data_IF_832810868765
#
_entry.id   IF_832810868765
#
_cell.length_a   1.000
_cell.length_b   1.000
_cell.length_c   1.000
_cell.angle_alpha   90.00
_cell.angle_beta   90.00
_cell.angle_gamma   90.00
#
_symmetry.space_group_name_H-M   'P 1'
#
loop_
_entity.id
_entity.type
_entity.pdbx_description
1 polymer ?
#
# COMPACT_ATOMS: atom_id res chain seq x y z
N UNK A 1 -19.40 33.90 -0.53
CA UNK A 1 -19.14 33.36 1.04
C UNK A 1 -18.36 32.67 1.01
N UNK A 2 -16.40 32.42 1.19
CA UNK A 2 -15.82 31.59 1.00
C UNK A 2 -16.00 30.48 2.24
N UNK A 3 -15.88 29.55 1.49
CA UNK A 3 -15.89 28.48 3.06
C UNK A 3 -14.89 28.47 3.49
N UNK A 4 -14.39 28.47 5.05
CA UNK A 4 -13.47 28.19 5.58
C UNK A 4 -12.87 27.13 5.44
N UNK A 5 -11.94 26.55 4.82
CA UNK A 5 -11.34 25.42 5.00
C UNK A 5 -11.53 24.54 6.35
N UNK A 6 -12.60 23.36 6.57
CA UNK A 6 -12.74 23.19 7.83
C UNK A 6 -11.27 22.28 8.23
N UNK A 7 -10.97 21.89 7.61
CA UNK A 7 -9.48 21.03 7.78
C UNK A 7 -8.27 21.73 8.34
N UNK A 8 -8.24 23.03 7.68
CA UNK A 8 -7.20 23.63 8.44
C UNK A 8 -7.49 24.27 9.32
N UNK A 9 -8.15 24.47 10.35
CA UNK A 9 -9.14 24.60 11.55
C UNK A 9 -8.63 23.56 12.52
N UNK A 10 -9.06 22.45 12.24
CA UNK A 10 -9.02 21.00 12.63
C UNK A 10 -7.54 20.69 13.10
N UNK A 11 -6.55 21.01 12.15
CA UNK A 11 -5.09 21.00 12.28
C UNK A 11 -4.41 21.79 13.52
N UNK A 12 -4.97 22.99 13.25
CA UNK A 12 -4.60 24.12 14.46
C UNK A 12 -5.18 23.67 15.92
N UNK A 13 -6.45 23.24 15.91
CA UNK A 13 -6.81 22.52 17.03
C UNK A 13 -5.84 21.52 17.88
N UNK A 14 -6.09 20.52 16.47
CA UNK A 14 -5.29 19.92 17.20
C UNK A 14 -3.68 19.93 17.95
N UNK A 15 -2.49 20.77 16.92
CA UNK A 15 -1.98 21.17 17.19
C UNK A 15 -1.80 22.15 18.44
N UNK A 16 -2.61 22.98 19.04
CA UNK A 16 -3.13 23.74 20.27
C UNK A 16 -3.25 22.44 21.55
N UNK A 17 -3.80 21.26 21.10
CA UNK A 17 -4.00 20.15 21.97
C UNK A 17 -2.58 19.60 22.26
N UNK A 18 -1.76 19.33 21.24
CA UNK A 18 -0.63 18.92 21.50
C UNK A 18 0.58 19.77 22.20
N UNK A 19 0.30 21.05 22.16
CA UNK A 19 1.05 22.17 22.72
C UNK A 19 1.12 22.42 24.19
N UNK A 20 -0.36 21.93 24.79
CA UNK A 20 -1.00 22.16 25.93
C UNK A 20 -1.52 23.29 26.21
N UNK A 21 -1.45 23.88 27.40
CA UNK A 21 -2.07 24.88 27.85
C UNK A 21 -0.94 25.99 27.39
N UNK A 22 -1.57 27.20 27.20
CA UNK A 22 -0.46 28.45 27.08
C UNK A 22 -0.55 28.83 28.70
N UNK A 23 1.41 28.91 28.86
CA UNK A 23 1.63 29.61 29.68
C UNK A 23 1.38 31.32 30.49
N UNK A 24 1.07 31.16 31.21
CA UNK A 24 0.97 32.90 31.70
C UNK A 24 1.85 33.96 31.27
N UNK A 25 1.98 34.71 30.17
CA UNK A 25 3.65 35.50 29.69
C UNK A 25 3.86 34.62 28.82
N UNK A 26 3.76 33.65 28.35
CA UNK A 26 4.18 32.95 27.39
C UNK A 26 3.35 32.87 25.63
N UNK A 27 3.12 33.97 26.02
CA UNK A 27 1.70 33.69 24.22
C UNK A 27 2.70 33.72 22.87
N UNK A 28 3.41 34.45 23.09
CA UNK A 28 4.51 34.24 21.55
C UNK A 28 5.08 33.35 21.70
N UNK A 29 5.46 32.54 22.60
CA UNK A 29 6.14 30.73 22.35
C UNK A 29 5.57 30.14 22.16
N UNK A 30 4.36 30.15 22.98
CA UNK A 30 3.19 29.67 22.07
C UNK A 30 3.06 28.81 21.28
N UNK A 31 2.34 30.25 20.72
CA UNK A 31 1.81 30.64 19.15
C UNK A 31 2.70 29.99 18.36
N UNK A 32 4.65 30.57 17.99
CA UNK A 32 5.01 29.56 17.62
C UNK A 32 5.02 28.22 17.67
N UNK A 33 5.16 27.64 18.53
CA UNK A 33 4.55 26.04 19.57
C UNK A 33 3.54 25.68 18.64
N UNK A 34 2.84 26.08 18.47
CA UNK A 34 1.52 26.00 17.73
C UNK A 34 1.62 26.17 16.35
N UNK A 35 1.89 26.99 15.88
CA UNK A 35 2.28 27.18 14.83
C UNK A 35 2.76 26.22 13.94
N UNK A 36 4.29 25.53 14.68
CA UNK A 36 5.02 24.84 14.29
C UNK A 36 4.79 23.17 14.14
N UNK A 37 3.48 22.94 15.03
CA UNK A 37 3.33 21.49 15.07
C UNK A 37 1.90 21.74 13.71
N UNK A 38 1.18 22.71 13.68
CA UNK A 38 0.00 22.56 12.79
C UNK A 38 1.06 22.53 11.35
N UNK A 39 2.18 22.98 11.09
CA UNK A 39 3.19 22.78 9.99
C UNK A 39 2.94 21.39 9.91
N UNK A 40 3.52 20.83 10.70
CA UNK A 40 3.97 19.41 11.08
C UNK A 40 3.23 18.22 10.72
N UNK A 41 1.87 18.70 11.21
CA UNK A 41 0.36 18.12 11.26
C UNK A 41 -0.23 17.56 9.60
N UNK A 42 0.15 19.22 9.26
CA UNK A 42 -0.35 19.63 8.12
C UNK A 42 0.53 18.87 6.60
N UNK A 43 1.91 18.65 6.58
CA UNK A 43 2.48 17.88 6.16
C UNK A 43 2.47 16.40 6.40
N UNK A 44 2.37 15.38 7.42
CA UNK A 44 1.69 14.55 7.77
C UNK A 44 0.34 13.64 7.22
N UNK A 45 -0.39 14.77 6.93
CA UNK A 45 -2.05 14.70 6.46
C UNK A 45 -1.52 15.03 5.25
N UNK A 46 -1.00 15.39 4.53
CA UNK A 46 -0.60 15.30 3.07
C UNK A 46 0.02 14.26 2.63
N UNK A 47 1.20 13.68 3.03
CA UNK A 47 2.13 12.38 3.16
C UNK A 47 1.01 11.31 3.30
N UNK A 48 -0.07 11.13 4.40
CA UNK A 48 -0.96 10.43 4.07
C UNK A 48 -2.36 10.27 3.46
N UNK A 49 -2.08 11.52 2.36
CA UNK A 49 -3.40 11.16 1.55
C UNK A 49 -2.68 10.41 0.55
N UNK A 50 -1.54 10.85 0.02
CA UNK A 50 -1.02 10.14 -1.11
C UNK A 50 -0.47 8.98 -0.78
N UNK A 51 -0.55 8.55 0.25
CA UNK A 51 -0.22 7.08 0.60
C UNK A 51 -1.92 6.30 0.47
N UNK A 52 -2.56 6.72 0.65
CA UNK A 52 -4.22 6.61 0.45
C UNK A 52 -4.25 5.86 -1.35
N UNK A 53 -4.21 7.00 -2.41
CA UNK A 53 -4.37 7.24 -3.05
C UNK A 53 -3.37 6.53 -3.88
N UNK A 54 -2.16 6.21 -3.50
CA UNK A 54 -1.12 5.25 -3.96
C UNK A 54 -1.81 3.84 -3.84
N UNK A 55 -2.35 3.45 -2.84
CA UNK A 55 -3.00 1.67 -1.70
C UNK A 55 -4.12 1.80 -2.84
N UNK A 56 -5.05 2.86 -3.38
CA UNK A 56 -6.79 2.20 -3.85
C UNK A 56 -6.11 2.69 -5.19
N UNK A 57 -5.10 3.51 -5.89
CA UNK A 57 -4.51 2.97 -7.21
C UNK A 57 -3.93 1.67 -7.45
N UNK A 58 -3.51 1.08 -6.34
CA UNK A 58 -2.36 0.33 -6.62
C UNK A 58 -2.96 -1.32 -7.06
N UNK A 59 -2.88 -1.85 -8.25
CA UNK A 59 -2.78 -3.27 -8.29
C UNK A 59 -2.44 -4.34 -7.61
N UNK A 60 -2.88 -5.36 -6.88
CA UNK A 60 -2.75 -6.07 -5.77
C UNK A 60 -2.27 -7.27 -6.60
N UNK A 61 -1.36 -8.00 -5.92
CA UNK A 61 -1.10 -9.26 -6.43
C UNK A 61 -0.29 -10.48 -5.37
N UNK A 62 -0.33 -11.42 -5.46
CA UNK A 62 0.75 -12.10 -5.06
C UNK A 62 1.70 -12.87 -5.59
N UNK A 63 3.43 -12.99 -4.63
CA UNK A 63 4.14 -13.52 -5.29
C UNK A 63 5.11 -13.79 -3.99
N UNK A 64 6.28 -14.27 -4.45
CA UNK A 64 7.29 -15.25 -3.54
C UNK A 64 8.56 -14.04 -4.24
N UNK A 65 8.55 -13.54 -2.46
CA UNK A 65 9.73 -12.53 -2.72
C UNK A 65 11.64 -13.43 -2.69
N UNK A 66 12.20 -13.44 -3.69
CA UNK A 66 13.02 -13.94 -4.02
C UNK A 66 14.54 -13.18 -3.40
N UNK A 67 14.33 -11.71 -3.52
CA UNK A 67 15.57 -11.06 -3.32
C UNK A 67 15.66 -9.72 -3.14
N UNK A 68 15.68 -8.38 -2.01
CA UNK A 68 15.99 -7.58 -2.44
C UNK A 68 17.32 -6.52 -2.54
N UNK A 69 17.30 -6.23 -3.57
CA UNK A 69 18.91 -5.75 -3.99
C UNK A 69 18.52 -4.06 -3.83
N UNK A 70 19.96 -3.24 -3.78
CA UNK A 70 20.03 -1.66 -3.81
C UNK A 70 20.41 -1.73 -5.97
N UNK A 71 19.82 -1.09 -6.08
CA UNK A 71 20.41 -1.03 -7.70
C UNK A 71 21.04 0.75 -7.52
N UNK A 72 22.20 0.21 -7.70
CA UNK A 72 23.34 2.02 -7.36
C UNK A 72 22.63 2.80 -7.86
N UNK A 73 22.53 2.48 -9.63
CA UNK A 73 22.61 4.05 -10.16
C UNK A 73 21.03 4.67 -10.25
N UNK A 74 19.43 3.66 -9.45
CA UNK A 74 19.19 4.77 -8.90
C UNK A 74 18.92 5.19 -7.92
N UNK A 75 19.58 4.47 -7.15
CA UNK A 75 19.53 4.26 -5.34
C UNK A 75 18.37 4.30 -5.09
N UNK A 76 17.71 2.80 -5.81
CA UNK A 76 15.93 2.15 -5.42
C UNK A 76 16.50 0.65 -5.03
N UNK A 77 15.61 0.28 -3.86
CA UNK A 77 15.32 -1.23 -3.86
C UNK A 77 14.75 -1.54 -5.09
N UNK A 78 15.38 -3.16 -5.51
CA UNK A 78 14.69 -3.28 -6.57
C UNK A 78 14.49 -4.57 -5.59
N UNK A 79 13.32 -5.03 -5.81
CA UNK A 79 12.61 -6.21 -5.30
C UNK A 79 12.53 -7.81 -6.79
N UNK A 80 12.89 -8.86 -6.84
CA UNK A 80 12.99 -10.18 -7.45
C UNK A 80 11.42 -10.41 -6.85
N UNK A 81 10.66 -11.01 -7.43
CA UNK A 81 9.30 -11.65 -7.15
C UNK A 81 8.68 -12.44 -8.45
N UNK A 82 8.70 -13.93 -7.86
CA UNK A 82 8.46 -15.00 -8.68
C UNK A 82 6.69 -14.91 -8.55
N UNK A 83 6.41 -15.10 -9.14
CA UNK A 83 4.67 -14.87 -9.79
C UNK A 83 4.24 -16.68 -8.80
N UNK A 84 3.03 -17.09 -8.58
CA UNK A 84 2.33 -18.52 -8.52
C UNK A 84 2.74 -18.94 -10.09
N UNK A 85 2.54 -18.64 -11.31
CA UNK A 85 2.99 -18.91 -12.73
C UNK A 85 4.18 -19.36 -12.88
N UNK A 86 4.86 -19.08 -12.01
CA UNK A 86 6.76 -19.12 -12.21
C UNK A 86 7.84 -18.11 -12.51
N UNK A 87 6.85 -16.96 -12.78
CA UNK A 87 7.31 -15.74 -13.65
C UNK A 87 7.80 -14.92 -12.42
N UNK A 88 9.17 -14.39 -13.61
CA UNK A 88 9.63 -13.21 -12.18
C UNK A 88 9.31 -11.98 -12.35
N UNK A 89 8.68 -11.11 -11.57
CA UNK A 89 8.59 -9.79 -11.57
C UNK A 89 9.50 -8.97 -10.95
N UNK A 90 9.99 -8.07 -11.77
CA UNK A 90 11.14 -6.65 -10.76
C UNK A 90 10.38 -5.49 -10.47
N UNK A 91 10.26 -5.14 -9.18
CA UNK A 91 9.77 -3.92 -8.96
C UNK A 91 10.64 -2.83 -8.20
N UNK A 92 10.15 -1.82 -8.02
CA UNK A 92 11.32 -0.90 -7.43
C UNK A 92 10.88 -0.28 -6.32
N UNK A 93 11.18 0.37 -5.24
CA UNK A 93 10.86 1.23 -4.22
C UNK A 93 11.35 2.70 -4.54
N UNK A 94 10.60 3.35 -3.84
CA UNK A 94 11.40 4.71 -3.81
C UNK A 94 13.03 4.50 -3.46
N UNK A 95 13.67 5.43 -3.29
CA UNK A 95 14.92 6.09 -3.11
C UNK A 95 15.08 5.66 -1.73
N UNK A 96 16.71 4.91 -1.64
CA UNK A 96 16.75 4.67 -0.36
C UNK A 96 17.46 5.69 0.84
N UNK A 97 17.26 7.02 0.23
CA UNK A 97 17.27 8.43 0.82
C UNK A 97 16.18 8.96 1.55
N UNK A 98 14.89 8.47 1.24
CA UNK A 98 13.75 8.72 1.68
C UNK A 98 13.11 7.81 2.70
N UNK A 99 12.75 8.34 3.87
CA UNK A 99 12.10 7.75 5.06
C UNK A 99 11.63 6.58 4.36
N UNK A 100 10.59 6.87 3.55
CA UNK A 100 9.65 5.89 2.99
C UNK A 100 10.47 4.72 2.11
N UNK A 101 11.08 5.05 1.27
CA UNK A 101 12.15 4.33 0.33
C UNK A 101 12.90 3.48 1.61
N UNK A 102 13.42 3.83 2.72
CA UNK A 102 14.25 3.22 3.39
C UNK A 102 13.52 2.40 4.41
N UNK A 103 12.39 2.52 4.72
CA UNK A 103 11.04 1.48 5.52
C UNK A 103 10.56 0.40 4.74
N UNK A 104 10.43 0.81 3.07
CA UNK A 104 9.87 -0.65 2.21
C UNK A 104 11.44 -1.25 1.74
N UNK A 105 12.50 -1.17 1.79
CA UNK A 105 13.58 -1.66 1.72
C UNK A 105 14.06 -2.77 2.98
N UNK A 106 13.62 -1.72 4.43
CA UNK A 106 13.74 -2.78 5.13
C UNK A 106 12.96 -3.86 5.46
N UNK A 107 11.13 -3.39 5.43
CA UNK A 107 10.23 -4.15 5.50
C UNK A 107 10.77 -5.57 4.05
N UNK A 108 11.12 -5.28 2.92
CA UNK A 108 10.89 -5.81 2.24
C UNK A 108 12.15 -6.94 2.44
N UNK A 109 13.31 -6.66 2.94
CA UNK A 109 14.79 -7.84 3.25
C UNK A 109 13.97 -8.33 4.76
N UNK A 110 13.05 -8.15 5.64
CA UNK A 110 12.76 -9.16 6.35
C UNK A 110 11.51 -9.83 5.98
N UNK A 111 10.38 -10.09 4.66
CA UNK A 111 10.04 -10.80 4.03
C UNK A 111 10.89 -11.85 2.97
N UNK A 112 12.25 -11.95 2.62
CA UNK A 112 12.43 -12.36 1.78
C UNK A 112 12.47 -13.67 2.06
N UNK A 113 12.33 -14.64 1.01
CA UNK A 113 12.14 -16.05 0.99
C UNK A 113 10.85 -16.85 1.87
N UNK A 114 9.59 -15.46 1.41
CA UNK A 114 8.53 -15.29 2.28
C UNK A 114 7.18 -15.54 0.90
N UNK A 115 5.73 -15.45 0.82
CA UNK A 115 5.10 -15.23 0.18
C UNK A 115 4.52 -14.16 0.39
N UNK A 116 4.29 -12.98 -0.42
CA UNK A 116 4.13 -11.13 0.68
C UNK A 116 2.37 -11.10 -0.65
N UNK A 117 1.95 -10.19 -0.14
CA UNK A 117 0.94 -9.71 -1.11
C UNK A 117 1.31 -8.31 -1.36
N UNK A 118 1.33 -8.17 -2.70
CA UNK A 118 1.92 -6.91 -3.10
C UNK A 118 1.06 -5.64 -3.52
N UNK A 119 1.13 -4.57 -3.42
CA UNK A 119 0.57 -3.64 -3.89
C UNK A 119 1.53 -2.52 -4.77
N UNK A 120 1.25 -2.82 -6.18
CA UNK A 120 2.00 -2.04 -7.11
C UNK A 120 1.34 -0.98 -7.70
N UNK A 121 2.42 0.28 -8.16
CA UNK A 121 1.30 1.71 -8.84
C UNK A 121 2.91 1.80 -9.80
N UNK A 122 2.30 2.68 -10.86
CA UNK A 122 2.62 2.88 -12.24
C UNK A 122 3.17 4.52 -11.69
N UNK A 123 4.73 4.80 -11.65
CA UNK A 123 4.88 6.14 -11.53
C UNK A 123 5.34 6.18 -13.16
N UNK A 124 5.20 7.42 -13.43
CA UNK A 124 5.62 7.77 -14.95
C UNK A 124 6.75 8.61 -15.17
N UNK A 125 7.89 8.23 -15.84
CA UNK A 125 9.02 8.80 -15.43
C UNK A 125 8.96 10.69 -16.30
N UNK A 126 9.30 11.32 -15.59
CA UNK A 126 9.21 12.68 -16.01
C UNK A 126 10.33 13.07 -17.26
N UNK A 127 9.41 13.28 -18.43
CA UNK A 127 10.30 13.86 -19.73
C UNK A 127 10.41 12.66 -20.64
N UNK A 128 9.68 11.53 -20.36
CA UNK A 128 9.44 10.55 -21.01
C UNK A 128 7.91 9.95 -21.16
N UNK A 129 7.24 10.41 -22.22
CA UNK A 129 5.87 10.22 -22.54
C UNK A 129 5.64 8.83 -22.03
N UNK A 130 6.60 7.49 -22.67
CA UNK A 130 5.99 6.53 -22.39
C UNK A 130 6.51 5.46 -21.88
N UNK A 131 7.07 5.70 -20.73
CA UNK A 131 8.32 4.93 -19.51
C UNK A 131 7.40 5.14 -18.77
N UNK A 132 6.63 4.41 -17.88
CA UNK A 132 5.96 4.01 -16.60
C UNK A 132 7.18 2.78 -15.80
N UNK A 133 7.82 3.45 -14.35
CA UNK A 133 8.37 2.22 -13.66
C UNK A 133 7.72 1.74 -12.80
N UNK A 134 7.55 0.40 -12.87
CA UNK A 134 6.25 -0.45 -11.39
C UNK A 134 7.31 0.33 -9.75
N UNK A 135 6.28 0.29 -9.28
CA UNK A 135 6.46 1.00 -8.16
C UNK A 135 6.14 -0.06 -6.92
N UNK A 136 6.61 -0.14 -6.03
CA UNK A 136 5.76 -0.82 -4.56
C UNK A 136 5.46 -0.03 -3.83
N UNK A 137 4.36 -0.11 -3.48
CA UNK A 137 3.52 0.96 -2.72
C UNK A 137 3.15 0.37 -1.36
N UNK A 138 3.20 -0.93 -1.00
CA UNK A 138 3.41 -1.66 0.14
C UNK A 138 3.69 -3.05 0.08
N UNK A 139 3.90 -3.84 0.93
CA UNK A 139 4.08 -5.58 1.17
C UNK A 139 3.31 -5.77 2.28
N UNK A 140 2.80 -6.91 2.28
CA UNK A 140 2.00 -7.50 3.62
C UNK A 140 2.27 -9.15 3.63
N UNK A 141 2.82 -9.56 4.88
CA UNK A 141 3.15 -11.06 4.82
C UNK A 141 2.01 -11.79 5.07
N UNK A 142 2.14 -12.51 4.15
CA UNK A 142 1.82 -13.93 4.05
C UNK A 142 2.24 -15.28 4.58
N UNK A 143 3.13 -15.18 4.88
CA UNK A 143 3.86 -16.39 5.84
C UNK A 143 4.74 -17.41 4.37
N UNK A 144 5.29 -17.97 5.32
CA UNK A 144 5.75 -19.39 4.21
C UNK A 144 5.27 -19.77 3.48
N UNK A 145 4.05 -20.26 4.24
CA UNK A 145 2.97 -21.12 2.95
C UNK A 145 1.95 -20.20 2.22
N UNK A 146 2.05 -19.37 2.23
CA UNK A 146 0.86 -18.08 1.40
C UNK A 146 -0.12 -18.01 1.64
N UNK A 147 -0.78 -18.15 3.33
CA UNK A 147 -2.17 -18.30 3.73
C UNK A 147 -2.81 -16.63 3.51
N UNK A 148 -3.68 -16.29 2.81
CA UNK A 148 -4.08 -15.48 2.42
C UNK A 148 -5.89 -14.87 3.38
N UNK A 149 -5.48 -13.91 4.10
CA UNK A 149 -6.65 -13.99 4.63
C UNK A 149 -8.01 -14.09 3.67
N UNK A 150 -9.26 -14.24 4.39
CA UNK A 150 -10.54 -14.45 3.32
C UNK A 150 -11.06 -13.04 2.74
N UNK A 151 -10.60 -11.69 3.77
CA UNK A 151 -11.39 -10.32 3.29
C UNK A 151 -10.76 -9.76 1.83
N UNK A 152 -9.11 -10.21 1.96
CA UNK A 152 -8.10 -10.06 0.60
C UNK A 152 -8.66 -11.08 -0.25
N UNK A 153 -8.69 -12.41 0.02
CA UNK A 153 -9.00 -13.07 -1.08
C UNK A 153 -10.31 -12.82 -1.71
N UNK A 154 -11.25 -12.14 -1.00
CA UNK A 154 -12.56 -12.17 -1.52
C UNK A 154 -12.59 -10.65 -2.38
N UNK A 155 -11.27 -9.67 -2.26
CA UNK A 155 -11.84 -8.58 -2.92
C UNK A 155 -10.40 -9.15 -4.35
N UNK A 156 -10.12 -9.84 -3.96
CA UNK A 156 -9.04 -10.65 -5.25
C UNK A 156 -9.94 -11.23 -6.57
N UNK A 157 -10.91 -11.83 -5.70
CA UNK A 157 -11.65 -12.94 -6.70
C UNK A 157 -12.90 -12.18 -7.38
N UNK A 158 -13.71 -10.57 -6.21
CA UNK A 158 -14.67 -9.72 -6.85
C UNK A 158 -13.25 -9.24 -8.49
N UNK A 159 -12.32 -8.51 -7.92
CA UNK A 159 -11.76 -7.86 -9.15
C UNK A 159 -11.61 -8.61 -10.17
N UNK A 160 -10.99 -10.15 -10.46
CA UNK A 160 -11.41 -10.99 -11.36
C UNK A 160 -12.42 -10.93 -11.95
N UNK A 161 -13.77 -11.05 -10.86
CA UNK A 161 -15.41 -11.42 -11.84
C UNK A 161 -15.66 -9.75 -12.31
N UNK A 162 -14.52 -8.67 -12.45
CA UNK A 162 -14.77 -7.95 -13.23
C UNK A 162 -15.83 -6.73 -12.06
N UNK A 163 -15.69 -6.53 -10.63
CA UNK A 163 -16.59 -5.97 -9.85
C UNK A 163 -17.82 -6.85 -9.64
N UNK A 164 -18.56 -7.77 -10.37
CA UNK A 164 -19.66 -8.91 -10.15
C UNK A 164 -19.43 -9.41 -9.03
N UNK A 165 -20.55 -9.36 -7.97
CA UNK A 165 -20.55 -9.55 -6.89
C UNK A 165 -21.36 -11.23 -6.92
N UNK A 166 -22.31 -10.98 -7.93
CA UNK A 166 -22.47 -12.60 -7.80
C UNK A 166 -22.17 -13.80 -8.34
N UNK A 167 -21.02 -13.39 -9.69
CA UNK A 167 -20.45 -13.68 -10.14
C UNK A 167 -19.00 -14.56 -9.30
N UNK A 168 -18.42 -13.44 -8.78
CA UNK A 168 -17.15 -13.62 -7.32
C UNK A 168 -17.94 -14.37 -6.58
N UNK A 169 -19.00 -14.41 -5.95
CA UNK A 169 -20.18 -15.49 -5.09
C UNK A 169 -19.51 -16.76 -5.38
N UNK A 170 -20.33 -16.87 -6.92
CA UNK A 170 -20.64 -18.18 -7.46
C UNK A 170 -18.95 -18.87 -7.62
N UNK A 171 -18.32 -17.77 -7.76
CA UNK A 171 -16.94 -18.68 -8.34
C UNK A 171 -15.98 -19.20 -6.83
N UNK A 172 -16.37 -18.33 -5.41
CA UNK A 172 -15.94 -18.54 -4.37
C UNK A 172 -17.01 -20.18 -4.33
N UNK A 173 -17.89 -19.95 -3.89
CA UNK A 173 -18.73 -21.21 -4.09
C UNK A 173 -18.18 -22.58 -4.32
N UNK A 174 -17.93 -22.12 -5.59
CA UNK A 174 -17.17 -23.55 -6.65
C UNK A 174 -15.86 -24.06 -6.32
N UNK A 175 -15.23 -23.38 -6.02
CA UNK A 175 -13.77 -23.65 -5.54
C UNK A 175 -13.89 -23.88 -3.92
N UNK A 176 -14.69 -23.92 -3.44
CA UNK A 176 -15.00 -24.90 -2.06
C UNK A 176 -14.36 -23.57 -0.75
N UNK A 177 -14.10 -22.25 -1.12
CA UNK A 177 -13.18 -21.63 -0.54
C UNK A 177 -14.38 -21.31 0.87
N UNK A 178 -13.60 -21.17 2.23
CA UNK A 178 -13.73 -21.36 3.82
C UNK A 178 -14.79 -19.71 3.65
N UNK A 179 -15.87 -19.52 4.65
CA UNK A 179 -16.53 -18.31 4.82
C UNK A 179 -15.50 -17.21 5.50
N UNK A 180 -15.09 -17.65 6.66
CA UNK A 180 -13.87 -17.19 7.36
C UNK A 180 -12.55 -18.38 7.50
N UNK A 181 -11.63 -17.41 7.78
CA UNK A 181 -10.25 -18.04 8.12
C UNK A 181 -9.12 -17.86 6.82
N UNK A 182 -7.96 -18.06 6.89
CA UNK A 182 -7.15 -17.69 6.09
C UNK A 182 -7.33 -18.72 4.63
N UNK A 183 -7.18 -18.50 3.40
CA UNK A 183 -7.35 -19.49 2.70
C UNK A 183 -6.21 -19.48 1.80
N UNK A 184 -5.78 -20.93 1.37
CA UNK A 184 -4.23 -21.18 0.51
C UNK A 184 -4.12 -20.51 -1.20
N UNK A 185 -3.29 -20.82 -1.63
CA UNK A 185 -2.48 -20.22 -3.07
C UNK A 185 -3.64 -20.96 -3.12
N UNK A 186 -3.35 -22.35 -3.57
CA UNK A 186 -4.15 -23.21 -4.64
C UNK A 186 -5.53 -22.71 -4.83
N UNK A 187 -6.40 -22.63 -3.43
CA UNK A 187 -7.60 -22.27 -3.34
C UNK A 187 -8.33 -20.93 -4.12
N UNK A 188 -7.11 -19.87 -3.59
CA UNK A 188 -7.81 -18.60 -4.26
C UNK A 188 -7.71 -19.06 -5.91
N UNK A 189 -6.26 -19.44 -6.64
CA UNK A 189 -5.74 -19.27 -7.87
C UNK A 189 -7.34 -20.23 -8.40
N UNK A 190 -7.97 -21.17 -7.89
CA UNK A 190 -9.17 -22.01 -8.71
C UNK A 190 -10.28 -20.87 -8.30
N UNK A 191 -9.98 -20.32 -7.44
CA UNK A 191 -11.65 -19.38 -7.72
C UNK A 191 -11.41 -17.94 -8.49
N UNK A 192 -10.21 -17.93 -8.58
CA UNK A 192 -9.81 -16.38 -9.53
C UNK A 192 -9.93 -17.47 -11.06
N UNK A 193 -9.49 -18.22 -11.55
CA UNK A 193 -9.73 -18.51 -12.88
C UNK A 193 -11.59 -19.11 -12.87
N UNK A 194 -12.09 -19.63 -11.95
CA UNK A 194 -13.01 -19.67 -12.08
C UNK A 194 -13.94 -18.17 -12.53
N UNK A 195 -14.10 -17.42 -11.48
CA UNK A 195 -13.98 -15.97 -11.38
C UNK A 195 -14.06 -15.25 -13.55
N UNK A 196 -12.70 -15.81 -13.74
CA UNK A 196 -12.80 -15.41 -15.11
C UNK A 196 -14.05 -16.16 -15.93
N UNK A 197 -14.02 -17.29 -16.15
CA UNK A 197 -14.71 -18.28 -17.01
C UNK A 197 -16.02 -18.41 -16.82
N UNK A 198 -17.10 -17.92 -15.69
CA UNK A 198 -18.11 -17.51 -15.86
C UNK A 198 -18.77 -16.61 -16.42
N UNK A 199 -17.99 -16.17 -17.94
CA UNK A 199 -18.57 -14.86 -18.14
C UNK A 199 -18.68 -15.09 -19.55
#
# INVERSE_FOLDING_TARGET
MSGVDNSHYSLVIAAAQAAGPCPPGGEAAWGRRVHGLTVDLHLIAQQAKQDIERLESARTFIAFLEKVEIEESSRRGLLTLRLPSGESEPIRTEQKDTDRGRALIERARSLEGRWVLVYRYNEQKTGQRNRSVRMLAHLMDLGVDGAVPSTTAKKMVLQEAGGDVARAQQAWTVAGLPGTGPVSLDQLEQARVAAREVG
#
